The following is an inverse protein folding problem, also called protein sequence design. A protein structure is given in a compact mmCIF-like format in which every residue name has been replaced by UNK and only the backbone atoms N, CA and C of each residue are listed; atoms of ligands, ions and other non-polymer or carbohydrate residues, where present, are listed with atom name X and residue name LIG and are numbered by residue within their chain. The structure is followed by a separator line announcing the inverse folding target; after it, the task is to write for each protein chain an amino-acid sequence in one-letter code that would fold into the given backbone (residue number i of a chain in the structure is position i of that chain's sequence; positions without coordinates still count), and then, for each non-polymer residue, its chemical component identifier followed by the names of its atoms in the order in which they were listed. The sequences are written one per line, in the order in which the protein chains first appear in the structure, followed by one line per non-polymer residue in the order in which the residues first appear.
data_IF_873363500178
#
_entry.id   IF_873363500178
#
_cell.length_a   1.000
_cell.length_b   1.000
_cell.length_c   1.000
_cell.angle_alpha   90.00
_cell.angle_beta   90.00
_cell.angle_gamma   90.00
#
_symmetry.space_group_name_H-M   'P 1'
#
loop_
_entity.id
_entity.type
_entity.pdbx_description
1 polymer ?
#
# COMPACT_ATOMS: atom_id res chain seq x y z
N UNK A 1 -2.55 -11.28 -28.38
CA UNK A 1 -2.26 -11.10 -27.82
C UNK A 1 -1.74 -10.08 -27.29
N UNK A 2 -1.10 -10.40 -27.39
CA UNK A 2 -0.88 -10.46 -26.65
C UNK A 2 -1.59 -9.73 -25.85
N UNK A 3 -1.50 -9.55 -25.71
CA UNK A 3 -1.72 -8.67 -24.88
C UNK A 3 -2.12 -9.50 -23.65
N UNK A 4 -1.62 -10.48 -23.10
CA UNK A 4 -1.27 -10.26 -22.20
C UNK A 4 -0.10 -9.67 -21.45
N UNK A 5 0.63 -9.38 -22.22
CA UNK A 5 1.50 -8.95 -21.25
C UNK A 5 1.29 -7.44 -20.27
N UNK A 6 0.04 -6.83 -20.95
CA UNK A 6 0.04 -5.91 -19.89
C UNK A 6 -0.67 -6.83 -18.73
N UNK A 7 -1.05 -7.82 -18.79
CA UNK A 7 -1.42 -8.42 -17.01
C UNK A 7 -0.33 -9.09 -16.28
N UNK A 8 0.78 -8.17 -16.36
CA UNK A 8 1.97 -8.49 -15.56
C UNK A 8 1.47 -8.23 -14.25
N UNK A 9 0.33 -7.53 -13.44
CA UNK A 9 -0.15 -7.38 -12.45
C UNK A 9 -1.34 -8.39 -11.89
N UNK A 10 -0.83 -9.79 -11.29
CA UNK A 10 -2.04 -10.93 -11.19
C UNK A 10 -2.77 -10.20 -10.11
N UNK A 11 -2.48 -8.87 -9.14
CA UNK A 11 -3.46 -8.32 -8.12
C UNK A 11 -3.58 -7.51 -8.57
N UNK A 12 -4.92 -7.21 -9.14
CA UNK A 12 -5.53 -5.45 -9.68
C UNK A 12 -4.96 -4.58 -8.72
N UNK A 13 -4.67 -3.85 -9.04
CA UNK A 13 -4.45 -2.52 -8.13
C UNK A 13 -5.77 -1.39 -7.82
N UNK A 14 -6.53 -1.27 -6.47
CA UNK A 14 -7.51 -0.16 -6.66
C UNK A 14 -7.23 0.92 -5.74
N UNK A 15 -7.65 1.92 -6.04
CA UNK A 15 -7.32 3.29 -5.68
C UNK A 15 -7.95 3.42 -5.04
N UNK A 16 -7.74 4.28 -3.89
CA UNK A 16 -8.45 4.56 -2.50
C UNK A 16 -9.42 5.77 -2.82
N UNK A 17 -10.22 5.45 -2.77
CA UNK A 17 -11.46 6.89 -2.80
C UNK A 17 -10.76 8.18 -2.03
N UNK A 18 -10.84 9.37 -2.53
CA UNK A 18 -10.26 10.38 -1.59
C UNK A 18 -11.07 10.54 -0.53
N UNK A 19 -12.32 10.43 -0.48
CA UNK A 19 -12.88 10.53 0.88
C UNK A 19 -13.10 9.21 2.34
N UNK A 20 -12.09 8.18 1.54
CA UNK A 20 -11.83 7.36 2.47
C UNK A 20 -10.58 7.50 3.16
N UNK A 21 -11.04 7.42 4.73
CA UNK A 21 -9.71 7.49 5.28
C UNK A 21 -8.58 6.38 5.73
N UNK A 22 -7.61 6.29 4.83
CA UNK A 22 -7.31 4.95 4.69
C UNK A 22 -5.28 5.49 4.83
N UNK A 23 -4.46 5.23 5.68
CA UNK A 23 -3.01 5.23 6.32
C UNK A 23 -2.24 3.72 5.87
N UNK A 24 -0.83 4.02 6.23
CA UNK A 24 -0.46 2.83 6.62
C UNK A 24 0.48 3.59 7.88
N UNK A 25 0.49 2.31 8.65
CA UNK A 25 1.46 2.87 9.59
C UNK A 25 2.90 1.41 10.04
N UNK A 26 3.83 2.40 10.32
CA UNK A 26 4.91 1.92 10.41
C UNK A 26 6.58 2.38 11.21
N UNK A 27 7.25 1.53 11.38
CA UNK A 27 8.26 2.13 12.28
C UNK A 27 9.39 1.89 11.35
N UNK A 28 9.96 3.15 10.75
CA UNK A 28 11.13 3.18 10.23
C UNK A 28 12.19 3.02 10.39
N UNK A 29 13.25 2.67 9.25
CA UNK A 29 14.87 2.19 9.74
C UNK A 29 15.30 2.87 10.99
N UNK A 30 14.97 4.30 10.83
CA UNK A 30 15.68 5.33 11.50
C UNK A 30 14.75 5.01 13.15
N UNK A 31 13.82 4.32 13.44
CA UNK A 31 13.19 3.56 14.96
C UNK A 31 11.78 4.78 14.57
N UNK A 32 11.67 5.53 13.97
CA UNK A 32 10.60 6.67 13.87
C UNK A 32 8.85 6.36 13.64
N UNK A 33 7.91 6.43 14.27
CA UNK A 33 6.90 5.88 13.93
C UNK A 33 6.42 6.66 12.58
N UNK A 34 5.51 6.22 11.45
CA UNK A 34 5.47 6.90 10.86
C UNK A 34 3.91 6.58 10.22
N UNK A 35 3.21 7.44 9.90
CA UNK A 35 1.85 7.68 9.66
C UNK A 35 1.62 7.85 7.81
N UNK A 36 1.20 6.98 6.78
CA UNK A 36 1.36 8.33 5.90
C UNK A 36 -0.17 7.87 5.31
N UNK A 37 -0.48 8.54 3.80
CA UNK A 37 -2.08 8.20 3.38
C UNK A 37 -1.87 7.02 2.10
N UNK A 38 -2.13 6.22 2.49
CA UNK A 38 -2.64 5.13 1.21
C UNK A 38 -3.14 5.54 0.32
N UNK A 39 -2.42 4.86 -1.32
CA UNK A 39 -3.30 5.35 -2.28
C UNK A 39 -3.64 4.59 -3.14
N UNK A 40 -2.82 3.13 -3.31
CA UNK A 40 -3.27 1.93 -3.89
C UNK A 40 -3.63 1.17 -3.02
N UNK A 41 -4.19 -0.17 -3.08
CA UNK A 41 -4.08 -1.27 -2.42
C UNK A 41 -4.42 -2.11 -3.21
N UNK A 42 -3.60 -3.39 -3.21
CA UNK A 42 -3.56 -4.54 -4.16
C UNK A 42 -3.77 -5.73 -3.21
N UNK A 43 -4.09 -6.79 -3.17
CA UNK A 43 -3.93 -8.10 -2.97
C UNK A 43 -2.22 -8.87 -2.52
N UNK A 44 -1.37 -7.90 -3.19
CA UNK A 44 0.27 -8.16 -3.14
C UNK A 44 0.89 -7.36 -2.81
N UNK A 45 -0.05 -5.62 -2.44
CA UNK A 45 1.03 -4.73 -1.78
C UNK A 45 0.45 -3.04 -1.76
N UNK A 46 1.13 -2.50 -2.40
CA UNK A 46 0.17 -1.49 -1.99
C UNK A 46 1.09 0.67 -2.30
N UNK A 47 0.62 1.20 -2.16
CA UNK A 47 1.51 2.48 -2.05
C UNK A 47 0.57 3.46 -1.62
N UNK A 48 1.45 4.65 -0.60
CA UNK A 48 1.62 5.20 -0.02
C UNK A 48 2.02 6.71 -0.40
N UNK A 49 1.89 7.53 0.12
CA UNK A 49 2.54 8.89 -0.23
C UNK A 49 3.30 9.44 1.04
N UNK A 50 4.22 10.02 0.91
CA UNK A 50 5.40 10.77 1.55
C UNK A 50 5.76 12.26 1.50
N UNK A 51 5.39 12.95 1.86
CA UNK A 51 5.62 14.26 2.30
C UNK A 51 7.33 14.68 1.75
N UNK A 52 7.85 13.73 2.52
CA UNK A 52 9.92 14.02 2.08
C UNK A 52 10.38 12.42 2.35
N UNK A 53 11.13 12.39 1.85
CA UNK A 53 12.66 11.46 1.33
C UNK A 53 12.66 10.80 3.29
N UNK A 54 12.31 9.42 3.79
CA UNK A 54 12.57 9.07 5.08
C UNK A 54 13.91 8.41 4.96
N UNK A 55 14.82 8.62 5.59
CA UNK A 55 16.10 8.23 6.22
C UNK A 55 16.27 6.26 6.20
N UNK A 56 16.90 5.74 5.33
CA UNK A 56 17.01 4.64 5.30
C UNK A 56 15.64 3.67 4.45
N UNK A 57 14.88 5.06 4.12
CA UNK A 57 13.50 3.61 3.42
C UNK A 57 13.71 3.82 2.26
N UNK A 58 14.49 2.69 1.31
CA UNK A 58 15.42 2.60 0.37
C UNK A 58 14.90 1.22 -0.93
N UNK A 59 14.38 1.16 -1.80
CA UNK A 59 14.43 0.27 -2.38
C UNK A 59 15.16 -0.90 -1.87
N UNK A 60 13.97 -2.47 -1.50
CA UNK A 60 14.87 -3.25 -0.85
C UNK A 60 14.90 -3.06 0.26
N UNK A 61 14.35 -2.53 1.38
CA UNK A 61 14.11 -1.85 2.96
C UNK A 61 12.83 -3.07 2.78
N UNK A 62 12.79 -3.84 4.10
CA UNK A 62 11.95 -4.51 4.74
C UNK A 62 11.13 -3.90 6.33
N UNK A 63 9.85 -3.94 6.04
CA UNK A 63 9.31 -3.16 7.39
C UNK A 63 8.30 -4.50 7.77
N UNK A 64 8.51 -4.98 9.11
CA UNK A 64 8.08 -5.62 9.69
C UNK A 64 7.24 -4.73 10.54
N UNK A 65 6.13 -5.77 10.83
CA UNK A 65 4.84 -5.24 12.06
C UNK A 65 4.04 -3.82 11.29
N UNK A 66 3.91 -3.43 10.01
CA UNK A 66 3.03 -2.52 9.27
C UNK A 66 1.65 -2.77 9.74
N UNK A 67 1.51 -1.77 9.90
CA UNK A 67 -0.61 -1.59 10.00
C UNK A 67 -0.99 -1.09 8.50
N UNK A 68 -1.87 -1.15 7.71
CA UNK A 68 -2.64 -1.03 7.02
C UNK A 68 -3.98 -0.57 7.93
N UNK A 69 -4.50 0.78 8.40
CA UNK A 69 -5.56 1.09 8.93
C UNK A 69 -6.47 1.81 7.44
N UNK A 70 -8.52 1.26 7.30
CA UNK A 70 -9.19 1.86 6.62
C UNK A 70 -10.28 2.08 7.50
N UNK A 71 -10.34 2.76 8.01
CA UNK A 71 -11.79 3.85 8.98
C UNK A 71 -11.50 3.14 10.09
N UNK A 72 -12.23 1.76 10.48
CA UNK A 72 -11.78 1.18 11.82
C UNK A 72 -11.06 0.02 11.54
N UNK A 73 -10.80 -0.83 10.30
CA UNK A 73 -9.96 -1.73 10.21
C UNK A 73 -9.00 -2.37 10.44
N UNK A 74 -8.00 -2.56 10.54
CA UNK A 74 -6.37 -2.43 11.02
C UNK A 74 -5.86 -4.41 10.41
N UNK A 75 -5.16 -3.88 9.70
CA UNK A 75 -4.41 -4.82 8.90
C UNK A 75 -3.13 -5.51 9.23
N UNK A 76 -2.48 -6.06 9.72
CA UNK A 76 -1.11 -6.29 10.40
C UNK A 76 -0.33 -6.74 9.11
N UNK A 77 0.50 -6.66 8.19
CA UNK A 77 1.57 -6.60 7.02
C UNK A 77 2.66 -6.43 7.44
N UNK A 78 3.73 -7.13 6.66
CA UNK A 78 4.91 -7.16 6.46
C UNK A 78 5.22 -6.33 5.28
N UNK A 79 6.23 -5.84 4.51
CA UNK A 79 6.57 -5.55 3.55
C UNK A 79 8.33 -4.97 2.93
N UNK A 80 7.92 -4.91 2.02
CA UNK A 80 9.31 -4.94 1.32
C UNK A 80 9.16 -3.60 0.39
N UNK A 81 9.74 -2.31 0.43
CA UNK A 81 9.97 -0.91 -0.12
C UNK A 81 10.08 -1.93 -2.06
N UNK A 82 9.72 -1.46 -3.10
CA UNK A 82 10.01 -1.84 -4.42
C UNK A 82 10.01 -0.52 -5.55
N UNK A 83 9.22 0.45 -4.86
CA UNK A 83 9.36 1.50 -5.60
C UNK A 83 9.33 3.07 -4.63
N UNK A 84 10.23 3.89 -5.40
CA UNK A 84 10.35 5.35 -4.95
C UNK A 84 9.97 6.29 -5.90
N UNK A 85 8.74 6.71 -6.12
CA UNK A 85 8.84 7.76 -7.26
C UNK A 85 8.70 9.14 -6.92
N UNK A 86 9.26 10.12 -7.10
CA UNK A 86 9.21 11.62 -6.96
C UNK A 86 8.34 12.12 -8.07
N UNK A 87 7.29 12.67 -7.34
CA UNK A 87 5.96 13.43 -8.44
C UNK A 87 6.22 14.86 -8.26
N UNK A 88 6.72 15.60 -7.28
CA UNK A 88 6.70 17.04 -7.30
C UNK A 88 7.94 16.52 -6.35
N UNK A 89 8.29 18.30 -6.04
CA UNK A 89 9.53 18.81 -5.64
C UNK A 89 9.36 17.90 -4.12
N UNK A 90 8.41 17.53 -3.56
CA UNK A 90 8.68 17.86 -2.04
C UNK A 90 7.30 16.03 -2.06
N UNK A 91 7.36 15.73 -2.75
CA UNK A 91 5.88 14.57 -3.13
C UNK A 91 6.48 13.14 -3.41
N UNK A 92 6.55 12.07 -2.17
CA UNK A 92 7.28 11.35 -2.93
C UNK A 92 6.17 9.97 -2.58
N UNK A 93 5.70 8.97 -4.07
CA UNK A 93 4.79 7.47 -3.21
C UNK A 93 5.53 6.79 -3.53
N UNK A 94 5.80 5.67 -2.32
CA UNK A 94 6.27 4.60 -2.02
C UNK A 94 5.60 3.33 -2.34
N UNK A 95 6.25 2.65 -3.35
CA UNK A 95 4.89 1.66 -3.96
C UNK A 95 5.95 0.04 -2.78
N UNK A 96 4.95 -1.06 -2.48
CA UNK A 96 5.58 -1.59 -1.56
C UNK A 96 5.00 -3.05 -1.80
N UNK A 97 5.41 -4.09 -1.60
CA UNK A 97 4.97 -6.04 -1.52
C UNK A 97 4.95 -6.23 -0.11
N UNK A 98 3.92 -7.03 -0.19
CA UNK A 98 3.69 -7.34 0.99
C UNK A 98 4.12 -9.33 1.16
N UNK A 99 4.91 -9.09 2.63
CA UNK A 99 5.54 -10.79 2.24
C UNK A 99 4.90 -11.24 3.44
N UNK A 100 4.71 -12.50 3.52
CA UNK A 100 4.52 -13.49 4.61
C UNK A 100 3.16 -12.99 4.92
N UNK A 101 2.13 -12.20 4.25
CA UNK A 101 1.25 -12.34 4.73
C UNK A 101 0.07 -13.44 5.25
N UNK A 102 -0.38 -13.53 6.54
CA UNK A 102 -1.01 -14.63 6.71
C UNK A 102 -2.72 -14.66 5.76
N UNK A 103 -2.73 -16.07 6.01
CA UNK A 103 -4.51 -16.23 5.62
C UNK A 103 -5.50 -15.09 5.98
N UNK A 104 -5.38 -14.78 7.19
CA UNK A 104 -6.35 -14.06 7.67
C UNK A 104 -5.83 -12.13 7.21
N UNK A 105 -5.31 -11.78 7.10
CA UNK A 105 -4.92 -10.55 6.85
C UNK A 105 -4.67 -10.55 5.06
N UNK A 106 -4.92 -11.88 4.34
CA UNK A 106 -4.89 -11.60 2.85
C UNK A 106 -6.79 -11.65 2.38
N UNK A 107 -7.07 -12.31 3.52
CA UNK A 107 -9.02 -12.51 3.39
C UNK A 107 -9.33 -10.87 3.50
N UNK A 108 -8.74 -10.31 4.74
CA UNK A 108 -8.95 -9.08 4.83
C UNK A 108 -8.66 -7.68 4.18
N UNK A 109 -7.80 -8.04 3.12
CA UNK A 109 -7.38 -7.56 2.13
C UNK A 109 -8.00 -6.97 1.04
N UNK A 110 -8.66 -8.63 0.94
CA UNK A 110 -9.47 -8.88 -0.26
C UNK A 110 -10.94 -8.48 -0.20
N UNK A 111 -10.89 -7.95 1.06
CA UNK A 111 -12.21 -8.01 1.41
C UNK A 111 -12.31 -6.20 1.09
N UNK A 112 -11.22 -5.48 1.62
CA UNK A 112 -11.19 -4.06 1.42
C UNK A 112 -10.88 -3.72 0.06
N UNK A 113 -10.30 -4.27 -1.06
CA UNK A 113 -10.04 -4.46 -2.29
C UNK A 113 -11.45 -4.37 -3.47
N UNK A 114 -12.33 -5.69 -2.78
CA UNK A 114 -14.13 -5.49 -2.99
C UNK A 114 -14.73 -4.01 -2.64
N UNK A 115 -14.65 -3.71 -1.46
CA UNK A 115 -15.63 -2.50 -0.97
C UNK A 115 -14.94 -1.66 -2.02
N UNK A 116 -13.59 -1.09 -1.96
CA UNK A 116 -13.12 0.06 -3.39
C UNK A 116 -14.07 -0.23 -4.26
N UNK A 117 -14.13 -1.47 -5.09
CA UNK A 117 -14.19 -1.39 -6.61
C UNK A 117 -15.75 -1.41 -6.50
N UNK A 118 -16.40 -1.52 -5.45
CA UNK A 118 -18.07 -1.72 -5.05
C UNK A 118 -18.41 -0.43 -5.25
N UNK A 119 -17.79 0.77 -4.54
CA UNK A 119 -17.64 2.37 -4.35
C UNK A 119 -17.91 2.87 -5.66
N UNK A 120 -16.28 2.58 -6.30
CA UNK A 120 -15.97 2.85 -7.98
C UNK A 120 -17.54 2.66 -8.94
N UNK A 121 -17.48 1.45 -8.96
CA UNK A 121 -18.63 1.05 -9.47
C UNK A 121 -19.88 1.22 -9.44
N UNK A 122 -20.89 1.88 -8.13
CA UNK A 122 -21.71 2.43 -7.44
C UNK A 122 -21.81 3.84 -8.40
N UNK A 123 -20.94 4.58 -8.74
CA UNK A 123 -20.80 6.01 -8.71
C UNK A 123 -20.45 5.78 -10.45
#
# INVERSE_FOLDING_TARGET
MPVQVKNRRWNPRSRIPAFQDAEIKFTGPDGTAHRWPLIELSLGGGSFQLPEQIPGLEVGTTIEDGVIRVGEFEIHVNFEIRRVTRYYEKAYECGVQFHMMSAQSRIEVEALISQFQGIREAT
#
